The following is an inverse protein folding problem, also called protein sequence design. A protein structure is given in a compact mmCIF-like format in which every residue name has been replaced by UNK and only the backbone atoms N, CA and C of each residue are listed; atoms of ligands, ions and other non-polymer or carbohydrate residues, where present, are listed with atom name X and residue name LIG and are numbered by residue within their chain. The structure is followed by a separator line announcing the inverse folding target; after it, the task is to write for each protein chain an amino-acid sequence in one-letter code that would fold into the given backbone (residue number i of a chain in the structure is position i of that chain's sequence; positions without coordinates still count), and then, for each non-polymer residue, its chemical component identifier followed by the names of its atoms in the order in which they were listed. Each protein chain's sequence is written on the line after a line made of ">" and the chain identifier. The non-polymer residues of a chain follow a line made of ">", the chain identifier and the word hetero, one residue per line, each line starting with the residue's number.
data_IF_020953446566
#
_entry.id   IF_020953446566
#
_cell.length_a   1.000
_cell.length_b   1.000
_cell.length_c   1.000
_cell.angle_alpha   90.00
_cell.angle_beta   90.00
_cell.angle_gamma   90.00
#
_symmetry.space_group_name_H-M   'P 1'
#
loop_
_entity.id
_entity.type
_entity.pdbx_description
1 polymer ?
#
# COMPACT_ATOMS: atom_id res chain seq x y z
N UNK A 1 -22.07 -6.35 -35.98
CA UNK A 1 -23.34 -6.45 -35.06
C UNK A 1 -22.89 -5.56 -33.78
N UNK A 2 -23.18 -4.21 -33.81
CA UNK A 2 -22.83 -3.12 -33.10
C UNK A 2 -23.01 -3.83 -31.14
N UNK A 3 -22.09 -4.54 -30.46
CA UNK A 3 -21.71 -4.60 -29.39
C UNK A 3 -22.78 -3.31 -28.76
N UNK A 4 -23.98 -3.25 -28.16
CA UNK A 4 -24.04 -1.90 -27.34
C UNK A 4 -23.44 -2.13 -26.18
N UNK A 5 -22.62 -1.03 -26.51
CA UNK A 5 -21.85 -0.68 -24.76
C UNK A 5 -22.49 -0.22 -23.48
N UNK A 6 -23.11 -0.64 -22.59
CA UNK A 6 -24.14 -0.58 -21.77
C UNK A 6 -22.95 0.65 -20.85
N UNK A 7 -23.10 1.73 -21.22
CA UNK A 7 -22.34 2.86 -20.46
C UNK A 7 -23.07 2.88 -19.08
N UNK A 8 -21.89 2.56 -18.01
CA UNK A 8 -21.56 2.45 -16.48
C UNK A 8 -21.92 3.71 -16.59
N UNK A 9 -22.67 3.75 -15.31
CA UNK A 9 -22.25 5.19 -14.78
C UNK A 9 -21.29 5.55 -13.83
N UNK A 10 -20.80 4.27 -13.45
CA UNK A 10 -19.61 4.70 -12.62
C UNK A 10 -18.48 3.55 -13.13
N UNK A 11 -16.92 4.03 -12.92
CA UNK A 11 -15.96 2.72 -13.48
C UNK A 11 -15.48 2.14 -11.93
N UNK A 12 -15.32 0.85 -12.37
CA UNK A 12 -14.88 -0.32 -11.07
C UNK A 12 -13.14 0.09 -11.30
N UNK A 13 -12.65 0.19 -12.29
CA UNK A 13 -11.04 0.11 -12.44
C UNK A 13 -11.03 1.17 -13.47
N UNK A 14 -9.47 1.73 -12.93
CA UNK A 14 -8.78 2.53 -14.19
C UNK A 14 -7.81 1.90 -14.46
N UNK A 15 -7.07 1.83 -15.79
CA UNK A 15 -5.46 1.11 -16.36
C UNK A 15 -4.98 2.84 -16.60
N UNK A 16 -3.95 3.32 -15.98
CA UNK A 16 -3.66 4.14 -16.61
C UNK A 16 -1.93 4.50 -16.87
N UNK A 17 -1.22 5.57 -17.28
CA UNK A 17 0.33 5.38 -17.11
C UNK A 17 0.83 5.05 -16.09
N UNK A 18 -0.13 5.67 -14.98
CA UNK A 18 0.36 5.39 -13.19
C UNK A 18 0.65 3.69 -12.82
N UNK A 19 -0.38 3.02 -13.17
CA UNK A 19 -0.34 1.82 -13.14
C UNK A 19 -2.22 1.77 -13.27
N UNK A 20 -2.99 0.39 -12.74
CA UNK A 20 -4.20 -0.06 -12.60
C UNK A 20 -4.27 0.66 -10.92
N UNK A 21 -5.31 1.08 -10.92
CA UNK A 21 -6.62 1.60 -9.94
C UNK A 21 -8.01 0.98 -10.15
N UNK A 22 -8.45 0.45 -8.49
CA UNK A 22 -9.32 -0.36 -8.96
C UNK A 22 -10.13 -0.34 -7.51
N UNK A 23 -11.51 -0.52 -7.16
CA UNK A 23 -12.42 -0.40 -6.37
C UNK A 23 -12.32 -1.79 -6.05
N UNK A 24 -12.40 -2.42 -4.74
CA UNK A 24 -12.62 -3.83 -4.36
C UNK A 24 -13.38 -3.69 -2.94
N UNK A 25 -13.88 -4.60 -2.34
CA UNK A 25 -14.42 -4.40 -1.05
C UNK A 25 -13.47 -5.45 -0.21
N UNK A 26 -12.99 -4.17 1.14
CA UNK A 26 -12.16 -4.24 1.80
C UNK A 26 -12.57 -4.14 3.22
N UNK A 27 -11.84 -4.57 4.79
CA UNK A 27 -12.16 -4.46 5.65
C UNK A 27 -11.79 -3.15 5.87
N UNK A 28 -12.83 -2.47 6.24
CA UNK A 28 -12.27 -0.61 7.20
C UNK A 28 -11.77 -0.55 8.32
N UNK A 29 -11.62 -1.98 9.20
CA UNK A 29 -10.69 -1.91 10.23
C UNK A 29 -9.35 -1.92 9.75
N UNK A 30 -8.73 -3.36 8.76
CA UNK A 30 -7.38 -3.71 8.35
C UNK A 30 -7.17 -2.04 7.82
N UNK A 31 -7.59 -1.69 7.01
CA UNK A 31 -7.46 -0.55 6.48
C UNK A 31 -6.95 0.78 7.51
N UNK A 32 -7.76 1.15 8.24
CA UNK A 32 -7.68 2.23 9.51
C UNK A 32 -6.14 1.23 10.36
N UNK A 33 -6.50 -0.03 10.63
CA UNK A 33 -4.87 -0.59 11.40
C UNK A 33 -3.59 -0.41 10.93
N UNK A 34 -4.16 -0.05 9.04
CA UNK A 34 -2.27 0.49 8.59
C UNK A 34 -1.71 1.36 8.85
N UNK A 35 -3.51 2.39 8.71
CA UNK A 35 -3.27 3.97 9.07
C UNK A 35 -2.73 4.01 10.58
N UNK A 36 -2.53 3.46 11.25
CA UNK A 36 -2.21 3.81 13.39
C UNK A 36 -0.95 2.83 12.84
N UNK A 37 -0.58 1.95 12.21
CA UNK A 37 1.30 2.03 12.07
C UNK A 37 2.04 2.96 11.49
N UNK A 38 1.44 3.73 10.09
CA UNK A 38 1.95 4.72 9.64
C UNK A 38 0.90 5.80 9.26
N UNK A 39 0.69 7.12 9.40
CA UNK A 39 -0.37 8.26 8.37
C UNK A 39 0.18 7.80 7.13
N UNK A 40 -0.80 7.42 6.04
CA UNK A 40 -1.23 7.36 4.71
C UNK A 40 -1.08 5.98 4.32
N UNK A 41 -0.50 5.29 4.95
CA UNK A 41 -0.92 3.73 4.63
C UNK A 41 -2.20 3.32 3.94
N UNK A 42 -2.88 4.09 5.26
CA UNK A 42 -4.85 3.17 4.76
C UNK A 42 -5.10 4.04 3.44
N UNK A 43 -4.31 5.26 3.41
CA UNK A 43 -4.68 6.19 1.65
C UNK A 43 -3.83 4.74 0.41
N UNK A 44 -2.88 4.72 1.02
CA UNK A 44 -2.26 3.62 -0.15
C UNK A 44 -2.82 2.43 -0.27
N UNK A 45 -3.61 1.63 0.49
CA UNK A 45 -4.45 0.70 -0.18
C UNK A 45 -6.00 1.08 -0.56
N UNK A 46 -6.18 2.27 -0.79
CA UNK A 46 -7.30 2.75 -1.16
C UNK A 46 -7.06 3.45 -2.55
N UNK A 47 -6.23 3.55 -3.23
CA UNK A 47 -5.18 3.61 -4.02
C UNK A 47 -5.66 5.45 -4.04
N UNK A 48 -5.57 6.17 -3.02
CA UNK A 48 -5.41 7.39 -2.86
C UNK A 48 -4.26 8.09 -2.58
N UNK A 49 -3.47 7.58 -3.76
CA UNK A 49 -1.75 8.27 -3.55
C UNK A 49 -1.43 8.98 -3.47
N UNK A 50 -1.83 10.61 -3.69
CA UNK A 50 -1.43 11.78 -3.50
C UNK A 50 -1.29 12.16 -2.04
N UNK A 51 -3.06 11.58 -1.55
CA UNK A 51 -3.08 11.75 0.07
C UNK A 51 -1.85 10.97 1.12
N UNK A 52 -2.00 9.53 1.03
CA UNK A 52 -1.56 8.06 1.26
C UNK A 52 0.50 9.20 1.28
N UNK A 53 0.66 9.69 0.31
CA UNK A 53 1.94 10.25 -0.21
C UNK A 53 2.40 11.73 0.84
N UNK A 54 1.57 12.45 1.00
CA UNK A 54 1.21 13.44 1.47
C UNK A 54 1.54 13.47 2.88
N UNK A 55 0.76 12.36 4.13
CA UNK A 55 0.55 11.92 5.46
C UNK A 55 1.86 11.11 5.76
N UNK A 56 2.53 10.22 4.86
CA UNK A 56 3.87 9.90 5.07
C UNK A 56 4.77 10.74 5.03
N UNK A 57 5.15 11.42 4.05
CA UNK A 57 6.05 12.70 4.12
C UNK A 57 5.25 13.49 5.55
N UNK A 58 4.37 14.13 5.70
CA UNK A 58 4.27 14.89 6.91
C UNK A 58 4.60 14.74 8.14
N UNK A 59 4.20 12.65 8.10
CA UNK A 59 4.63 11.82 9.84
C UNK A 59 6.10 11.83 10.11
N UNK A 60 6.89 11.54 8.72
CA UNK A 60 8.53 11.51 8.60
C UNK A 60 8.92 13.02 9.11
N UNK A 61 8.25 14.27 8.65
CA UNK A 61 9.06 15.59 8.73
C UNK A 61 8.54 15.43 10.75
N UNK A 62 7.35 15.18 11.48
CA UNK A 62 6.65 15.68 12.22
C UNK A 62 8.14 14.64 13.64
N UNK A 63 7.53 12.92 13.09
CA UNK A 63 8.19 12.21 13.67
C UNK A 63 9.99 12.78 14.32
N UNK A 64 10.29 13.10 13.66
CA UNK A 64 11.82 13.46 13.11
C UNK A 64 12.01 14.91 13.95
N UNK A 65 11.29 15.57 13.49
CA UNK A 65 10.73 17.15 14.87
C UNK A 65 10.56 16.96 16.07
N UNK A 66 9.93 15.75 16.46
CA UNK A 66 9.36 15.74 17.39
C UNK A 66 10.37 14.41 18.08
N UNK A 67 11.23 13.67 17.69
CA UNK A 67 12.19 12.65 18.04
C UNK A 67 10.80 10.77 18.91
N UNK A 68 9.91 11.40 18.23
CA UNK A 68 8.47 10.64 18.69
C UNK A 68 9.65 8.97 18.93
N UNK A 69 10.00 8.77 17.83
CA UNK A 69 10.35 7.24 17.73
C UNK A 69 11.80 7.27 18.73
N UNK A 70 12.46 7.94 18.98
CA UNK A 70 13.38 7.72 20.27
C UNK A 70 13.05 7.63 21.52
N UNK A 71 11.75 8.75 21.65
CA UNK A 71 10.59 8.73 22.96
C UNK A 71 10.01 7.32 23.17
N UNK A 72 9.76 6.94 22.01
CA UNK A 72 8.44 5.44 21.95
C UNK A 72 10.42 4.58 22.92
N UNK A 73 11.06 4.40 22.39
CA UNK A 73 12.20 3.17 22.11
C UNK A 73 12.92 3.32 23.57
N UNK A 74 12.75 4.41 24.19
CA UNK A 74 13.01 4.95 25.92
C UNK A 74 11.73 4.63 26.71
N UNK A 75 10.59 4.73 26.31
CA UNK A 75 9.51 4.61 27.38
C UNK A 75 9.35 2.73 26.98
N UNK A 76 9.71 2.18 25.88
CA UNK A 76 9.57 0.82 25.94
C UNK A 76 10.52 -0.31 26.79
N UNK A 77 11.52 0.42 27.14
CA UNK A 77 12.71 -0.04 27.92
C UNK A 77 12.37 0.32 29.41
N UNK A 78 11.18 1.28 29.74
CA UNK A 78 11.38 1.35 30.98
C UNK A 78 12.17 3.37 31.54
N UNK A 79 12.40 3.43 30.65
CA UNK A 79 13.42 4.96 30.70
C UNK A 79 12.52 6.11 30.52
N UNK A 80 11.17 6.51 31.49
CA UNK A 80 10.26 7.53 31.19
C UNK A 80 11.15 8.89 31.27
N UNK A 81 12.08 8.70 32.07
CA UNK A 81 12.42 10.52 32.21
C UNK A 81 13.49 10.55 31.06
N UNK A 82 14.04 9.79 30.27
CA UNK A 82 14.70 9.81 29.20
C UNK A 82 14.00 10.07 27.77
N UNK A 83 12.80 9.23 27.71
CA UNK A 83 11.77 10.17 27.27
C UNK A 83 11.20 11.10 27.25
N UNK A 84 10.83 12.07 28.37
CA UNK A 84 10.53 13.03 28.53
C UNK A 84 11.55 13.86 28.31
N UNK A 85 12.58 13.50 28.29
CA UNK A 85 13.88 14.90 28.01
C UNK A 85 13.82 15.09 26.50
N UNK A 86 14.06 13.88 25.99
CA UNK A 86 13.95 13.82 24.23
C UNK A 86 13.32 14.27 23.35
N UNK A 87 11.91 14.05 24.08
CA UNK A 87 10.45 14.47 23.42
C UNK A 87 10.46 15.86 23.00
N UNK A 88 9.96 16.63 21.86
CA UNK A 88 9.75 17.64 21.71
C UNK A 88 8.00 17.61 21.55
N UNK A 89 7.48 18.24 22.74
CA UNK A 89 5.77 17.99 23.22
C UNK A 89 5.35 18.74 21.82
N UNK A 90 5.54 19.50 21.38
CA UNK A 90 5.01 21.14 20.86
C UNK A 90 4.55 20.16 19.80
N UNK A 91 5.53 19.29 18.98
CA UNK A 91 5.39 18.71 17.67
C UNK A 91 4.43 17.46 17.83
N UNK A 92 4.36 17.13 19.00
CA UNK A 92 3.50 15.98 18.97
C UNK A 92 1.97 16.30 19.28
N UNK A 93 1.97 17.41 20.01
CA UNK A 93 0.20 18.33 19.94
C UNK A 93 -0.03 18.08 18.73
N UNK A 94 0.85 18.77 17.83
CA UNK A 94 0.23 18.77 16.62
C UNK A 94 -0.10 17.58 15.66
N UNK A 95 1.02 16.55 16.19
CA UNK A 95 0.81 15.39 15.59
C UNK A 95 -0.48 14.82 16.00
N UNK A 96 -0.94 14.44 16.85
CA UNK A 96 -1.94 13.88 17.60
C UNK A 96 -3.88 14.00 16.71
N UNK A 97 -4.03 15.35 16.18
CA UNK A 97 -5.24 15.59 15.57
C UNK A 97 -5.07 14.89 13.75
N UNK A 98 -3.46 15.03 13.38
CA UNK A 98 -3.61 14.72 12.09
C UNK A 98 -3.21 13.35 12.10
N UNK A 99 -2.92 12.78 13.14
CA UNK A 99 -2.82 11.08 13.27
C UNK A 99 -4.17 10.14 13.05
N UNK A 100 -5.07 11.30 14.43
CA UNK A 100 -6.13 10.42 14.44
C UNK A 100 -7.32 11.12 13.05
N UNK A 101 -6.87 11.78 12.50
CA UNK A 101 -8.06 11.87 11.21
C UNK A 101 -7.46 11.25 10.16
N UNK A 102 -6.33 10.93 10.07
CA UNK A 102 -5.98 9.90 9.11
C UNK A 102 -6.16 8.63 9.30
N UNK A 103 -6.67 7.82 10.27
CA UNK A 103 -6.91 6.45 10.95
C UNK A 103 -8.24 7.15 10.72
N UNK A 104 -9.27 7.90 10.80
CA UNK A 104 -10.80 8.28 10.92
C UNK A 104 -11.13 7.90 9.07
N UNK A 105 -10.35 8.73 8.40
CA UNK A 105 -11.02 9.29 7.32
C UNK A 105 -10.73 7.95 6.46
N UNK A 106 -9.60 7.17 6.54
CA UNK A 106 -9.10 5.92 5.94
C UNK A 106 -10.20 4.51 6.22
N UNK A 107 -10.63 4.35 7.54
CA UNK A 107 -11.49 4.17 7.97
C UNK A 107 -13.41 4.23 6.82
N UNK A 108 -13.83 5.62 7.51
CA UNK A 108 -14.61 6.39 6.71
C UNK A 108 -14.44 5.45 5.10
N UNK A 109 -13.86 6.25 4.45
CA UNK A 109 -13.25 6.37 3.20
C UNK A 109 -13.31 4.29 2.46
N UNK A 110 -12.99 3.56 3.04
CA UNK A 110 -13.01 2.00 3.16
C UNK A 110 -14.87 1.84 2.97
N UNK A 111 -15.44 2.05 3.82
CA UNK A 111 -17.22 2.07 3.73
C UNK A 111 -17.75 2.49 2.71
N UNK A 112 -17.35 3.89 2.56
CA UNK A 112 -17.99 4.55 0.94
C UNK A 112 -17.52 3.65 -0.17
N UNK A 113 -16.28 3.19 -0.06
CA UNK A 113 -15.72 2.40 -1.61
C UNK A 113 -16.28 1.53 -1.67
N UNK A 114 -16.44 0.26 -0.52
CA UNK A 114 -17.18 -0.96 -0.35
C UNK A 114 -18.75 -0.64 -0.93
N UNK A 115 -19.27 0.71 -0.96
CA UNK A 115 -20.83 0.86 -0.71
C UNK A 115 -20.90 1.18 -2.28
N UNK A 116 -20.04 1.87 -2.93
CA UNK A 116 -20.22 2.21 -4.62
C UNK A 116 -19.35 0.87 -5.48
N UNK A 117 -18.45 -0.02 -4.72
CA UNK A 117 -18.12 -1.31 -5.59
C UNK A 117 -19.26 -1.99 -5.59
N UNK A 118 -20.47 -2.29 -4.58
CA UNK A 118 -21.64 -3.13 -4.71
C UNK A 118 -22.29 -2.47 -5.54
N UNK A 119 -22.80 -1.13 -5.74
CA UNK A 119 -23.84 -0.34 -6.61
C UNK A 119 -23.05 -0.91 -7.60
N UNK A 120 -21.99 -0.35 -8.56
CA UNK A 120 -21.25 -0.59 -9.71
C UNK A 120 -21.00 -2.39 -10.06
N UNK A 121 -20.58 -3.25 -9.08
CA UNK A 121 -20.87 -4.49 -9.50
C UNK A 121 -22.25 -4.73 -10.06
N UNK A 122 -23.58 -4.47 -9.59
CA UNK A 122 -24.88 -4.79 -10.49
C UNK A 122 -24.83 -4.14 -12.34
N UNK A 123 -23.70 -3.36 -12.37
CA UNK A 123 -23.79 -2.76 -13.62
C UNK A 123 -22.51 -3.86 -14.83
N UNK A 124 -21.81 -4.35 -14.05
CA UNK A 124 -21.51 -5.44 -14.96
C UNK A 124 -20.32 -4.39 -15.84
N UNK A 125 -19.49 -3.73 -15.50
CA UNK A 125 -18.76 -2.81 -16.31
C UNK A 125 -17.44 -4.16 -16.83
N UNK A 126 -17.36 -3.81 -17.90
CA UNK A 126 -15.90 -4.34 -18.40
C UNK A 126 -14.89 -3.71 -18.29
N UNK A 127 -13.88 -4.04 -17.36
CA UNK A 127 -12.70 -3.64 -17.27
C UNK A 127 -12.03 -3.37 -18.59
N UNK A 128 -11.30 -2.21 -18.74
CA UNK A 128 -9.99 -1.86 -19.64
C UNK A 128 -8.59 -3.06 -19.41
N UNK A 129 -8.53 -3.22 -20.34
CA UNK A 129 -7.13 -4.47 -20.10
C UNK A 129 -5.94 -3.89 -20.91
N UNK A 130 -5.37 -2.67 -21.31
CA UNK A 130 -4.69 -2.47 -21.78
C UNK A 130 -4.58 -1.22 -22.23
N UNK A 131 -3.74 -0.11 -21.86
CA UNK A 131 -3.62 1.32 -22.22
C UNK A 131 -1.75 1.06 -22.61
N UNK A 132 -1.50 1.39 -23.86
CA UNK A 132 -0.30 1.97 -24.43
C UNK A 132 -0.39 3.29 -24.24
N UNK A 133 0.64 3.88 -23.60
CA UNK A 133 0.89 5.76 -24.05
C UNK A 133 2.81 5.54 -24.12
N UNK A 134 3.38 6.48 -24.77
CA UNK A 134 4.57 6.85 -25.19
C UNK A 134 5.58 6.27 -23.42
N UNK A 135 5.41 6.92 -22.35
CA UNK A 135 6.14 5.90 -21.29
C UNK A 135 5.95 5.14 -20.70
N UNK A 136 4.59 4.20 -20.53
CA UNK A 136 4.27 2.87 -20.32
C UNK A 136 3.27 2.40 -20.83
N UNK A 137 3.42 1.59 -20.80
CA UNK A 137 2.76 0.00 -21.04
C UNK A 137 2.21 -0.76 -19.93
N UNK A 138 0.97 -0.07 -19.99
CA UNK A 138 -0.11 -1.23 -18.73
C UNK A 138 -1.23 -1.90 -19.15
N UNK A 139 -0.92 -3.35 -18.33
CA UNK A 139 -1.80 -3.85 -19.13
C UNK A 139 -2.42 -4.79 -17.69
N UNK A 140 -3.49 -5.73 -17.68
CA UNK A 140 -4.36 -6.67 -16.73
C UNK A 140 -3.19 -7.63 -16.86
N UNK A 141 -2.95 -8.73 -16.33
CA UNK A 141 -2.23 -9.80 -16.00
C UNK A 141 -2.38 -10.79 -15.28
N UNK A 142 -2.02 -11.80 -15.33
CA UNK A 142 -2.02 -12.35 -14.00
C UNK A 142 -0.77 -13.01 -13.49
N UNK A 143 -0.12 -12.87 -12.36
CA UNK A 143 0.69 -12.76 -11.28
C UNK A 143 0.78 -13.47 -10.22
N UNK A 144 1.75 -14.23 -10.02
CA UNK A 144 2.05 -14.68 -8.58
C UNK A 144 1.97 -13.75 -7.59
N UNK A 145 1.02 -14.23 -6.36
CA UNK A 145 1.08 -13.35 -5.16
C UNK A 145 2.74 -13.59 -4.38
N UNK A 146 2.98 -14.94 -4.53
CA UNK A 146 4.12 -14.92 -3.90
C UNK A 146 5.66 -14.09 -4.15
N UNK A 147 5.43 -13.92 -5.80
CA UNK A 147 6.71 -13.24 -5.99
C UNK A 147 6.52 -12.03 -5.50
N UNK A 148 5.59 -11.12 -5.45
CA UNK A 148 5.52 -9.99 -4.82
C UNK A 148 5.59 -9.71 -3.66
N UNK A 149 5.54 -10.76 -2.89
CA UNK A 149 5.67 -10.94 -1.45
C UNK A 149 7.25 -10.89 -1.00
N UNK A 150 7.90 -12.03 -2.07
CA UNK A 150 9.77 -11.99 -1.64
C UNK A 150 10.26 -10.92 -2.82
N UNK A 151 9.96 -10.21 -3.63
CA UNK A 151 10.19 -9.23 -4.36
C UNK A 151 10.15 -7.75 -2.86
N UNK A 152 9.22 -8.03 -2.75
CA UNK A 152 8.74 -6.52 -1.07
C UNK A 152 10.02 -6.58 -0.09
N UNK A 153 9.93 -8.11 0.77
CA UNK A 153 11.00 -8.89 1.29
C UNK A 153 12.63 -8.30 1.12
N UNK A 154 13.09 -8.02 -0.48
CA UNK A 154 13.94 -7.70 -0.54
C UNK A 154 14.13 -6.47 -0.58
N UNK A 155 13.66 -5.64 -1.30
CA UNK A 155 13.32 -4.28 -1.45
C UNK A 155 11.80 -3.92 -1.42
N UNK A 156 11.66 -2.94 -0.64
CA UNK A 156 10.01 -2.88 -0.36
C UNK A 156 8.76 -2.48 -1.28
N UNK A 157 10.28 -1.86 -2.09
CA UNK A 157 9.30 -0.54 -3.70
C UNK A 157 9.53 -2.10 -5.06
N UNK A 158 10.25 -3.12 -5.11
CA UNK A 158 10.07 -3.66 -5.84
C UNK A 158 9.01 -4.97 -6.32
N UNK A 159 7.99 -4.99 -5.50
CA UNK A 159 6.62 -5.55 -5.35
C UNK A 159 5.05 -4.81 -6.48
N UNK A 160 5.89 -3.22 -5.67
CA UNK A 160 5.12 -2.15 -7.01
C UNK A 160 5.82 -2.14 -7.85
N UNK A 161 6.74 -2.47 -8.12
CA UNK A 161 7.04 -2.22 -9.56
C UNK A 161 7.00 -3.73 -10.56
N UNK A 162 6.70 -4.84 -9.56
CA UNK A 162 6.27 -5.82 -10.44
C UNK A 162 4.45 -5.50 -10.86
N UNK A 163 4.01 -5.08 -10.06
CA UNK A 163 2.47 -4.22 -10.30
C UNK A 163 2.57 -3.17 -11.14
N UNK A 164 3.52 -3.02 -12.07
CA UNK A 164 3.55 -1.61 -12.87
C UNK A 164 2.99 -0.72 -12.34
N UNK A 165 3.40 -0.14 -10.74
CA UNK A 165 2.48 0.83 -9.70
C UNK A 165 3.86 1.90 -10.11
N UNK A 166 4.37 2.29 -11.20
CA UNK A 166 5.95 3.08 -11.20
C UNK A 166 5.64 4.33 -9.88
N UNK A 167 4.51 4.68 -9.94
CA UNK A 167 4.53 6.18 -8.78
C UNK A 167 5.03 5.51 -7.40
N UNK A 168 3.80 4.48 -7.32
CA UNK A 168 4.41 4.03 -5.81
C UNK A 168 5.63 3.20 -5.61
N UNK A 169 6.17 2.64 -6.72
CA UNK A 169 7.61 2.22 -6.25
C UNK A 169 8.64 2.89 -6.17
N UNK A 170 8.38 4.32 -6.92
CA UNK A 170 9.36 5.51 -7.06
C UNK A 170 9.26 6.03 -5.60
N UNK A 171 8.19 6.32 -5.12
CA UNK A 171 8.02 6.64 -3.83
C UNK A 171 8.82 6.26 -2.89
N UNK A 172 7.79 4.54 -2.87
CA UNK A 172 8.67 3.79 -1.74
C UNK A 172 9.88 3.57 -1.72
N UNK A 173 10.98 3.85 -3.18
CA UNK A 173 12.15 3.29 -2.78
C UNK A 173 13.15 4.12 -2.36
N UNK A 174 12.45 5.81 -2.76
CA UNK A 174 13.05 7.07 -2.19
C UNK A 174 12.96 7.11 -0.60
N UNK A 175 11.75 6.06 0.23
CA UNK A 175 11.01 6.28 1.05
C UNK A 175 12.39 5.06 1.76
N UNK A 176 12.18 3.97 1.15
CA UNK A 176 13.45 2.76 1.31
C UNK A 176 14.80 3.14 1.53
N UNK A 177 15.39 4.12 1.07
CA UNK A 177 16.78 4.09 0.65
C UNK A 177 17.20 5.46 1.63
N UNK A 178 16.35 6.11 2.25
CA UNK A 178 16.20 7.10 3.03
C UNK A 178 16.39 6.51 4.06
N UNK A 179 15.32 5.70 4.70
CA UNK A 179 15.45 4.86 5.66
C UNK A 179 16.68 3.94 6.11
N UNK A 180 17.11 3.46 5.24
CA UNK A 180 18.46 1.97 5.60
C UNK A 180 19.40 3.40 5.31
N UNK A 181 19.51 4.42 4.85
CA UNK A 181 20.47 4.85 4.83
C UNK A 181 20.80 5.82 6.10
N UNK A 182 19.87 6.47 6.67
CA UNK A 182 20.15 7.45 7.98
C UNK A 182 20.14 6.59 9.04
N UNK A 183 19.22 5.05 9.04
CA UNK A 183 19.73 4.09 10.02
C UNK A 183 21.05 3.20 10.31
N UNK A 184 21.84 3.20 9.43
CA UNK A 184 22.67 2.49 9.29
C UNK A 184 22.34 0.93 9.74
N UNK A 185 20.93 0.76 8.75
CA UNK A 185 20.40 -0.84 9.09
C UNK A 185 21.64 -1.88 8.13
N UNK A 186 22.18 -1.83 7.05
CA UNK A 186 22.56 -2.47 6.42
C UNK A 186 24.48 -2.60 7.15
N UNK A 187 24.21 -1.42 7.35
CA UNK A 187 25.78 -1.79 8.34
C UNK A 187 25.61 -2.68 9.66
N UNK A 188 24.95 -2.27 10.59
CA UNK A 188 24.33 -2.78 11.54
C UNK A 188 23.76 -4.83 11.38
N UNK A 189 23.25 -4.74 10.63
CA UNK A 189 23.67 -5.80 9.66
C UNK A 189 24.41 -6.66 9.00
N UNK A 190 25.51 -6.22 8.54
CA UNK A 190 26.61 -6.56 8.46
C UNK A 190 27.56 -7.15 9.74
N UNK A 191 27.70 -6.24 10.53
CA UNK A 191 27.96 -6.53 11.63
C UNK A 191 27.53 -7.52 12.80
N UNK A 192 26.26 -7.63 12.19
CA UNK A 192 25.11 -8.91 13.00
C UNK A 192 25.59 -10.20 12.18
N UNK A 193 25.65 -10.53 11.26
CA UNK A 193 26.74 -11.49 10.19
C UNK A 193 27.75 -12.00 10.89
N UNK A 194 28.69 -11.04 10.91
CA UNK A 194 29.85 -11.54 11.66
C UNK A 194 30.02 -11.43 12.88
N UNK A 195 28.96 -11.80 14.21
CA UNK A 195 29.10 -11.98 15.65
C UNK A 195 29.05 -10.74 15.88
N UNK A 196 29.16 -9.61 15.48
CA UNK A 196 29.71 -8.88 16.45
C UNK A 196 28.57 -7.59 16.82
N UNK A 197 27.52 -8.31 17.75
CA UNK A 197 26.39 -8.36 18.20
C UNK A 197 26.39 -6.87 19.04
N UNK A 198 27.67 -6.22 19.62
CA UNK A 198 27.62 -4.78 20.89
C UNK A 198 27.74 -4.29 19.40
N UNK A 199 28.63 -4.18 18.49
CA UNK A 199 29.29 -3.16 17.73
C UNK A 199 28.32 -2.73 16.40
N UNK A 200 27.20 -4.42 15.82
CA UNK A 200 26.07 -3.79 15.50
C UNK A 200 24.98 -3.19 16.05
N UNK A 201 24.87 -3.39 17.49
CA UNK A 201 23.93 -1.88 17.60
C UNK A 201 24.31 -0.74 17.90
N UNK A 202 25.70 -0.32 18.42
CA UNK A 202 25.92 1.06 18.70
C UNK A 202 26.20 1.64 17.17
N UNK A 203 26.35 0.91 15.83
CA UNK A 203 26.03 1.90 14.78
C UNK A 203 24.56 1.73 14.36
N UNK A 204 23.73 1.27 14.90
CA UNK A 204 21.98 1.87 14.86
C UNK A 204 21.79 3.06 14.92
N UNK A 205 20.73 4.18 14.00
CA UNK A 205 20.87 5.49 14.54
C UNK A 205 18.79 5.00 14.63
N UNK A 206 18.47 4.68 15.94
CA UNK A 206 17.32 4.15 16.34
C UNK A 206 15.83 4.84 15.88
N UNK A 207 16.10 6.49 16.29
CA UNK A 207 15.10 7.53 15.47
C UNK A 207 14.47 7.02 13.74
N UNK A 208 15.60 6.63 13.11
CA UNK A 208 15.73 6.03 11.60
C UNK A 208 15.48 4.73 11.88
N UNK A 209 15.89 3.68 12.40
CA UNK A 209 15.74 2.37 12.55
C UNK A 209 14.01 2.15 12.73
N UNK A 210 13.49 2.77 13.65
CA UNK A 210 11.85 2.22 13.87
C UNK A 210 10.96 2.80 12.83
N UNK A 211 11.60 2.98 11.82
CA UNK A 211 10.40 2.96 10.66
C UNK A 211 10.56 1.81 10.05
N UNK A 212 11.35 0.83 10.27
CA UNK A 212 11.80 0.18 8.80
C UNK A 212 10.73 -1.31 9.09
N UNK A 213 10.30 -1.50 10.35
CA UNK A 213 9.07 -2.77 10.43
C UNK A 213 7.90 -2.15 9.38
N UNK A 214 7.44 -1.08 9.98
CA UNK A 214 6.42 -0.79 9.32
C UNK A 214 6.62 -0.47 7.71
N UNK A 215 7.36 -0.36 7.25
CA UNK A 215 7.99 0.14 5.77
C UNK A 215 7.56 -1.11 5.27
N UNK A 216 8.37 -1.97 5.62
CA UNK A 216 8.51 -3.59 5.03
C UNK A 216 7.15 -4.67 4.91
N UNK A 217 6.52 -4.50 6.56
CA UNK A 217 5.39 -5.03 6.27
C UNK A 217 4.00 -4.48 5.45
N UNK A 218 4.23 -3.64 5.40
CA UNK A 218 3.20 -2.58 4.66
C UNK A 218 3.89 -3.20 3.28
N UNK A 219 5.01 -2.72 2.76
CA UNK A 219 5.08 -2.86 1.13
C UNK A 219 4.62 -4.78 0.78
N UNK A 220 4.85 -5.27 1.64
CA UNK A 220 4.80 -6.89 1.52
C UNK A 220 3.29 -7.06 1.35
N UNK A 221 2.36 -6.34 2.36
CA UNK A 221 1.08 -7.03 2.72
C UNK A 221 0.64 -6.37 1.48
N UNK A 222 0.55 -4.74 0.83
CA UNK A 222 0.16 -4.13 -0.02
C UNK A 222 0.23 -4.97 -1.39
N UNK A 223 1.29 -5.33 -1.65
CA UNK A 223 1.94 -5.76 -3.18
C UNK A 223 1.09 -7.38 -3.03
N UNK A 224 1.11 -8.18 -2.04
CA UNK A 224 0.08 -9.45 -1.90
C UNK A 224 -1.08 -9.29 -2.20
N UNK A 225 -1.92 -8.16 -1.23
CA UNK A 225 -3.09 -7.97 -1.55
C UNK A 225 -3.50 -7.62 -3.30
N UNK A 226 -2.75 -6.23 -3.93
CA UNK A 226 -3.01 -6.12 -5.01
C UNK A 226 -2.54 -6.63 -6.22
N UNK A 227 -1.50 -8.19 -6.59
CA UNK A 227 -1.92 -9.00 -6.98
C UNK A 227 -3.01 -10.06 -6.81
N UNK A 228 -3.20 -10.05 -5.81
CA UNK A 228 -4.74 -11.22 -5.42
C UNK A 228 -5.76 -10.61 -6.28
N UNK A 229 -6.17 -8.72 -6.17
CA UNK A 229 -6.78 -8.05 -6.33
C UNK A 229 -6.80 -7.73 -8.14
N UNK A 230 -5.77 -7.37 -8.34
CA UNK A 230 -5.76 -7.68 -9.87
C UNK A 230 -5.70 -9.02 -10.73
N UNK A 231 -5.33 -10.12 -10.19
CA UNK A 231 -5.88 -11.39 -10.55
C UNK A 231 -7.04 -11.62 -10.82
N UNK A 232 -8.33 -11.44 -9.51
CA UNK A 232 -9.69 -11.14 -10.10
C UNK A 232 -10.08 -10.48 -10.85
N UNK A 233 -9.18 -9.01 -11.35
CA UNK A 233 -9.99 -8.21 -12.59
C UNK A 233 -9.70 -8.94 -13.59
N UNK A 234 -8.90 -9.93 -13.47
CA UNK A 234 -7.91 -10.05 -14.99
C UNK A 234 -9.16 -11.72 -15.44
N UNK A 235 -9.50 -12.41 -14.58
CA UNK A 235 -10.70 -13.44 -14.73
C UNK A 235 -11.61 -12.79 -14.88
N UNK A 236 -12.09 -11.77 -14.04
CA UNK A 236 -13.33 -11.31 -14.36
C UNK A 236 -13.60 -10.93 -16.25
N UNK A 237 -12.51 -10.05 -16.28
CA UNK A 237 -12.74 -9.86 -17.45
C UNK A 237 -12.32 -10.89 -18.60
N UNK A 238 -11.73 -11.83 -18.51
CA UNK A 238 -11.84 -12.95 -19.32
C UNK A 238 -12.71 -13.76 -19.34
N UNK A 239 -13.60 -14.10 -18.31
CA UNK A 239 -15.04 -14.78 -18.39
C UNK A 239 -15.78 -13.58 -18.55
N UNK A 240 -16.12 -12.71 -18.90
CA UNK A 240 -16.91 -11.28 -19.14
C UNK A 240 -17.08 -11.34 -21.16
N UNK A 241 -14.93 -11.71 -21.77
CA UNK A 241 -15.26 -11.73 -22.91
C UNK A 241 -15.60 -13.24 -23.46
N UNK A 242 -14.85 -14.05 -23.07
CA UNK A 242 -15.26 -15.41 -23.32
C UNK A 242 -17.00 -15.68 -23.32
N UNK A 243 -17.77 -15.32 -22.52
CA UNK A 243 -19.02 -15.37 -22.49
C UNK A 243 -19.69 -14.71 -23.60
N UNK A 244 -19.24 -13.56 -23.96
CA UNK A 244 -19.28 -12.33 -24.84
C UNK A 244 -19.57 -13.13 -26.54
N UNK A 245 -18.06 -13.74 -26.34
CA UNK A 245 -17.48 -14.35 -27.50
C UNK A 245 -17.89 -15.66 -28.08
N UNK A 246 -18.02 -16.48 -26.88
CA UNK A 246 -17.82 -18.19 -27.04
C UNK A 246 -19.39 -18.73 -26.42
N UNK A 247 -19.83 -18.42 -25.70
CA UNK A 247 -20.82 -18.87 -25.23
C UNK A 247 -22.02 -19.34 -25.62
N UNK A 248 -22.19 -20.24 -26.03
CA UNK A 248 -23.26 -20.79 -27.02
C UNK A 248 -24.94 -20.30 -25.93
N UNK A 249 -25.74 -19.71 -26.54
CA UNK A 249 -27.19 -19.18 -25.68
C UNK A 249 -28.03 -20.81 -25.15
N UNK A 250 -27.62 -21.75 -25.57
CA UNK A 250 -28.41 -22.54 -24.91
C UNK A 250 -27.72 -23.30 -24.19
N UNK A 251 -26.82 -22.99 -23.84
CA UNK A 251 -25.22 -23.41 -22.22
C UNK A 251 -25.53 -22.89 -21.45
N UNK A 252 -26.54 -23.18 -20.32
CA UNK A 252 -26.31 -22.09 -19.22
C UNK A 252 -25.72 -23.10 -17.76
N UNK A 253 -24.57 -22.37 -17.82
CA UNK A 253 -23.79 -22.97 -16.43
C UNK A 253 -24.77 -22.72 -15.34
N UNK A 254 -25.03 -23.68 -14.62
CA UNK A 254 -25.68 -23.81 -13.23
C UNK A 254 -24.80 -22.98 -12.21
N UNK A 255 -25.00 -21.93 -11.93
CA UNK A 255 -24.17 -21.49 -10.89
C UNK A 255 -24.47 -22.35 -9.59
N UNK A 256 -23.09 -21.99 -9.28
CA UNK A 256 -23.11 -23.26 -7.69
C UNK A 256 -23.49 -21.95 -6.56
N UNK A 257 -24.58 -23.07 -6.03
CA UNK A 257 -25.34 -22.27 -4.80
C UNK A 257 -24.49 -21.96 -3.71
#
# INVERSE_FOLDING_TARGET
>A
MYSRRIKTRRELSNISIWGTTYIHPRSPIIVALWSTTFPGYGHILLHKYIRGFALIIWEIFINQASNLNTAMVYSFIGDIQAAKDVLVVNYVYMYIPLYLFAIWDSYRTTVELNNIYYLVEKEKPIPKVLTVKPLEINYLDKRNPLVAIFWSMTIPSAGQLYLHQILSAFFTLVVTVTFIHFSHFIEGLHYLILGEFQHSTEVLHIQWLLYIPSLYFFNIYESYMNVVENNKLFEAEQKLYLKQNYQVKTFKIKAKR
#
